data_IF_244482812985
#
_entry.id   IF_244482812985
#
_cell.length_a   1.000
_cell.length_b   1.000
_cell.length_c   1.000
_cell.angle_alpha   90.00
_cell.angle_beta   90.00
_cell.angle_gamma   90.00
#
_symmetry.space_group_name_H-M   'P 1'
#
loop_
_entity.id
_entity.type
_entity.pdbx_description
1 polymer ?
#
# COMPACT_ATOMS: atom_id res chain seq x y z
N UNK A 1 -6.66 2.36 -31.82
CA UNK A 1 -7.02 3.48 -30.73
C UNK A 1 -9.04 3.93 -30.96
N UNK A 2 -9.48 3.42 -32.14
CA UNK A 2 -10.83 2.79 -32.09
C UNK A 2 -11.27 1.64 -31.07
N UNK A 3 -10.59 0.49 -30.84
CA UNK A 3 -10.93 -0.26 -29.81
C UNK A 3 -10.84 0.20 -28.85
N UNK A 4 -9.80 1.22 -28.39
CA UNK A 4 -9.98 1.40 -26.54
C UNK A 4 -11.17 2.48 -26.62
N UNK A 5 -11.52 3.01 -27.65
CA UNK A 5 -12.68 4.46 -27.28
C UNK A 5 -13.85 3.21 -27.31
N UNK A 6 -14.22 2.45 -27.80
CA UNK A 6 -15.39 1.52 -27.67
C UNK A 6 -15.32 0.79 -26.93
N UNK A 7 -14.40 -0.14 -26.12
CA UNK A 7 -14.54 -0.58 -24.59
C UNK A 7 -14.53 0.31 -23.67
N UNK A 8 -14.20 1.85 -23.79
CA UNK A 8 -14.80 2.49 -22.86
C UNK A 8 -16.32 3.00 -22.98
N UNK A 9 -16.40 2.86 -23.94
CA UNK A 9 -17.79 3.07 -24.35
C UNK A 9 -19.03 1.90 -24.40
N UNK A 10 -18.22 0.96 -24.31
CA UNK A 10 -19.52 -0.31 -24.08
C UNK A 10 -18.99 -1.30 -23.13
N UNK A 11 -18.00 -1.20 -22.39
CA UNK A 11 -17.67 -2.56 -21.71
C UNK A 11 -17.85 -1.18 -20.16
N UNK A 12 -18.50 -2.34 -18.97
CA UNK A 12 -18.42 -2.26 -17.60
C UNK A 12 -16.98 -2.57 -17.15
N UNK A 13 -16.84 -1.07 -16.39
CA UNK A 13 -15.00 -0.32 -15.94
C UNK A 13 -15.21 -1.19 -14.58
N UNK A 14 -14.19 -1.80 -14.07
CA UNK A 14 -13.79 -1.81 -12.81
C UNK A 14 -13.02 -1.55 -12.20
N UNK A 15 -12.61 -0.10 -11.13
CA UNK A 15 -11.34 0.15 -10.61
C UNK A 15 -11.63 -0.84 -9.30
N UNK A 16 -10.18 -1.44 -8.33
CA UNK A 16 -10.13 -2.20 -7.37
C UNK A 16 -9.11 -0.85 -6.65
N UNK A 17 -9.61 -0.50 -5.43
CA UNK A 17 -8.60 0.64 -4.85
C UNK A 17 -8.54 0.09 -3.54
N UNK A 18 -7.66 0.81 -2.78
CA UNK A 18 -6.88 0.44 -1.26
C UNK A 18 -6.87 2.12 -0.50
N UNK A 19 -7.34 1.80 0.76
CA UNK A 19 -6.57 3.03 1.45
C UNK A 19 -5.34 3.18 1.31
N UNK A 20 -5.08 4.58 0.88
CA UNK A 20 -3.89 5.00 0.72
C UNK A 20 -2.24 4.41 1.91
N UNK A 21 -2.60 4.52 3.14
CA UNK A 21 -1.90 4.02 4.00
C UNK A 21 -1.41 2.76 4.05
N UNK A 22 -2.39 1.96 3.75
CA UNK A 22 -2.49 0.33 3.82
C UNK A 22 -1.89 -0.08 2.63
N UNK A 23 -2.06 0.44 1.49
CA UNK A 23 -1.24 0.75 0.20
C UNK A 23 0.19 0.97 0.34
N UNK A 24 0.70 1.61 0.93
CA UNK A 24 2.15 1.60 1.60
C UNK A 24 3.01 0.94 2.40
N UNK A 25 2.05 0.25 3.77
CA UNK A 25 2.10 0.01 4.27
C UNK A 25 2.35 -1.74 3.58
N UNK A 26 1.78 -1.76 2.53
CA UNK A 26 1.65 -3.53 2.04
C UNK A 26 2.69 -3.11 0.95
N UNK A 27 3.19 -2.12 0.32
CA UNK A 27 4.52 -1.81 -0.45
C UNK A 27 5.67 -2.27 0.50
N UNK A 28 5.54 -1.36 1.51
CA UNK A 28 6.72 -1.34 2.24
C UNK A 28 7.32 -3.00 2.84
N UNK A 29 5.77 -3.74 3.07
CA UNK A 29 6.16 -5.12 3.61
C UNK A 29 6.97 -5.89 2.51
N UNK A 30 5.91 -6.02 1.44
CA UNK A 30 6.06 -6.94 0.33
C UNK A 30 7.53 -6.44 -0.46
N UNK A 31 8.31 -5.21 -0.41
CA UNK A 31 9.12 -4.92 -1.29
C UNK A 31 10.75 -4.92 -0.78
N UNK A 32 10.22 -4.57 0.84
CA UNK A 32 11.73 -4.30 1.74
C UNK A 32 11.68 -5.20 2.63
N UNK A 33 10.86 -6.56 3.16
CA UNK A 33 10.71 -7.12 4.66
C UNK A 33 10.46 -8.40 4.08
N UNK A 34 10.02 -9.03 3.01
CA UNK A 34 9.48 -9.83 2.23
C UNK A 34 10.63 -10.44 1.25
N UNK A 35 10.44 -9.42 0.56
CA UNK A 35 11.54 -10.15 -0.45
C UNK A 35 12.79 -8.60 -0.89
N UNK A 36 13.44 -9.10 0.09
CA UNK A 36 14.66 -7.80 0.27
C UNK A 36 15.84 -8.02 -1.04
N UNK A 37 15.63 -7.35 -1.72
CA UNK A 37 16.53 -7.06 -3.23
C UNK A 37 16.16 -7.64 -3.86
N UNK A 38 14.97 -8.32 -4.52
CA UNK A 38 14.05 -8.84 -5.37
C UNK A 38 13.81 -7.69 -6.69
N UNK A 39 13.88 -6.52 -6.31
CA UNK A 39 13.61 -5.04 -7.20
C UNK A 39 14.75 -4.62 -7.18
N UNK A 40 14.86 -4.53 -8.55
CA UNK A 40 15.81 -3.31 -9.03
C UNK A 40 16.11 -2.22 -8.90
N UNK A 41 14.99 -1.53 -8.21
CA UNK A 41 14.94 -0.22 -7.63
C UNK A 41 15.03 0.05 -6.57
N UNK A 42 15.25 -1.06 -5.41
CA UNK A 42 15.46 -1.08 -4.36
C UNK A 42 17.06 -0.08 -4.12
N UNK A 43 18.36 -0.88 -4.89
CA UNK A 43 19.55 0.28 -4.79
C UNK A 43 19.14 1.55 -5.31
N UNK A 44 18.05 2.44 -6.25
CA UNK A 44 18.11 3.76 -6.26
C UNK A 44 17.44 4.16 -5.06
N UNK A 45 16.65 3.71 -4.75
CA UNK A 45 15.76 4.33 -3.38
C UNK A 45 16.77 3.90 -1.99
N UNK A 46 17.48 3.35 -2.09
CA UNK A 46 18.62 2.90 -1.08
C UNK A 46 18.91 4.06 -1.39
N UNK A 47 19.99 4.86 -2.07
CA UNK A 47 20.79 5.79 -2.55
C UNK A 47 20.26 6.77 -2.27
N UNK A 48 18.77 7.15 -2.64
CA UNK A 48 17.93 8.10 -2.02
C UNK A 48 17.89 8.71 -1.29
N UNK A 49 17.42 7.38 -0.20
CA UNK A 49 17.65 7.59 1.35
C UNK A 49 19.16 7.39 1.87
N UNK A 50 19.88 8.04 1.56
CA UNK A 50 20.91 7.59 2.07
C UNK A 50 21.46 8.58 2.81
N UNK A 51 20.83 10.11 2.44
CA UNK A 51 20.51 11.67 3.28
C UNK A 51 20.06 11.79 4.21
N UNK A 52 19.18 10.44 4.43
CA UNK A 52 17.78 10.27 4.92
C UNK A 52 18.17 10.77 6.67
N UNK A 53 17.49 11.61 6.96
CA UNK A 53 17.99 12.07 9.04
C UNK A 53 17.85 10.81 10.07
N UNK A 54 17.11 9.87 9.36
CA UNK A 54 16.82 8.59 10.35
C UNK A 54 18.10 7.50 10.03
N UNK A 55 19.07 7.59 9.35
CA UNK A 55 19.84 6.95 8.79
C UNK A 55 20.72 5.89 10.32
N UNK A 56 20.76 4.55 9.99
CA UNK A 56 21.30 3.67 10.64
C UNK A 56 20.30 3.13 12.22
N UNK A 57 19.19 3.80 11.81
CA UNK A 57 18.11 3.29 13.47
C UNK A 57 17.71 2.21 13.17
N UNK A 58 18.48 0.45 13.09
CA UNK A 58 18.32 -0.14 12.85
C UNK A 58 16.71 -0.69 13.32
N UNK A 59 15.69 -0.58 13.04
CA UNK A 59 14.60 -1.03 13.09
C UNK A 59 14.45 -2.66 13.51
N UNK A 60 14.87 -3.04 15.04
CA UNK A 60 15.06 -4.14 15.62
C UNK A 60 14.10 -4.29 16.40
N UNK A 61 12.94 -3.24 16.62
CA UNK A 61 12.22 -2.49 17.40
C UNK A 61 10.61 -3.18 17.20
N UNK A 62 10.42 -2.89 15.83
CA UNK A 62 9.16 -2.61 14.82
C UNK A 62 8.79 -4.11 14.20
N UNK A 63 9.61 -5.09 14.62
CA UNK A 63 9.49 -6.45 13.71
C UNK A 63 8.06 -7.45 14.76
N UNK A 64 7.58 -7.95 13.77
CA UNK A 64 6.55 -9.07 14.45
C UNK A 64 7.85 -10.11 14.72
N UNK A 65 7.67 -10.38 16.08
CA UNK A 65 8.28 -11.73 17.25
C UNK A 65 7.90 -12.89 16.06
N UNK A 66 8.17 -13.19 15.09
CA UNK A 66 7.91 -14.72 14.36
C UNK A 66 9.35 -15.04 13.63
N UNK A 67 9.58 -15.75 14.71
CA UNK A 67 11.04 -16.17 14.26
C UNK A 67 10.48 -17.56 13.92
N UNK A 68 10.45 -17.71 12.25
CA UNK A 68 10.06 -18.88 11.91
C UNK A 68 10.41 -18.61 9.76
N UNK A 69 11.54 -17.99 9.48
CA UNK A 69 11.94 -18.53 8.16
C UNK A 69 14.02 -18.08 8.46
N UNK A 70 14.87 -19.24 9.44
CA UNK A 70 16.08 -19.46 8.95
C UNK A 70 15.67 -20.09 7.27
N UNK A 71 15.61 -19.17 6.12
CA UNK A 71 16.31 -19.37 5.38
C UNK A 71 17.66 -19.48 5.20
N UNK A 72 18.31 -20.79 5.66
CA UNK A 72 19.86 -20.48 4.92
C UNK A 72 20.20 -20.23 3.68
N UNK A 73 21.01 -19.27 3.90
CA UNK A 73 21.77 -18.47 2.85
C UNK A 73 23.25 -18.06 2.91
N UNK A 74 24.14 -18.28 2.37
CA UNK A 74 25.46 -18.18 2.98
C UNK A 74 25.91 -16.50 2.35
N UNK A 75 26.74 -15.78 3.22
CA UNK A 75 28.04 -14.94 2.59
C UNK A 75 28.16 -14.10 2.41
N UNK A 76 27.40 -13.28 1.91
CA UNK A 76 26.77 -11.81 1.53
C UNK A 76 26.45 -10.67 2.75
N UNK A 77 26.77 -9.51 3.42
CA UNK A 77 26.38 -8.66 4.27
C UNK A 77 25.20 -8.42 3.63
N UNK A 78 24.13 -8.50 3.61
CA UNK A 78 23.26 -7.89 2.89
C UNK A 78 22.71 -6.86 3.56
N UNK A 79 22.95 -5.60 3.23
CA UNK A 79 22.55 -4.56 3.84
C UNK A 79 20.76 -4.51 4.38
N UNK A 80 20.77 -3.72 5.53
CA UNK A 80 19.18 -4.04 6.22
C UNK A 80 18.23 -3.58 5.29
N UNK A 81 17.27 -4.13 5.54
CA UNK A 81 16.28 -3.52 4.56
C UNK A 81 15.83 -2.12 5.00
N UNK A 82 14.93 -1.30 3.81
CA UNK A 82 14.88 -0.09 4.08
C UNK A 82 13.50 -0.04 5.30
N UNK A 83 14.32 0.87 6.26
CA UNK A 83 12.99 1.43 7.47
C UNK A 83 11.57 1.86 6.83
N UNK A 84 10.54 1.61 7.65
CA UNK A 84 8.98 2.27 7.09
C UNK A 84 9.62 4.14 7.51
N UNK A 85 10.29 4.27 8.15
CA UNK A 85 10.33 5.63 8.39
C UNK A 85 11.57 6.21 7.32
N UNK A 86 12.23 5.77 6.79
CA UNK A 86 13.14 6.01 5.46
C UNK A 86 12.30 6.21 4.44
N UNK A 87 11.21 4.97 4.05
CA UNK A 87 10.82 5.01 3.36
C UNK A 87 9.17 5.66 3.03
N UNK A 88 8.86 6.36 4.23
CA UNK A 88 7.82 7.50 4.39
C UNK A 88 8.37 8.42 4.06
N UNK A 89 10.07 8.86 4.62
CA UNK A 89 10.61 10.32 4.50
C UNK A 89 10.53 9.98 2.81
N UNK A 90 11.11 9.32 2.09
CA UNK A 90 11.53 9.23 0.51
C UNK A 90 10.10 9.78 -0.16
N UNK A 91 8.92 9.17 0.37
CA UNK A 91 7.42 9.67 -0.13
C UNK A 91 7.62 11.36 -0.22
N UNK A 92 7.45 11.71 1.20
CA UNK A 92 7.29 12.92 1.28
C UNK A 92 8.57 14.26 0.59
N UNK A 93 9.56 13.43 0.19
CA UNK A 93 10.46 14.53 -0.07
C UNK A 93 10.55 14.07 -1.22
N UNK A 94 9.90 13.11 -2.26
CA UNK A 94 10.03 12.62 -3.46
C UNK A 94 11.25 12.47 -4.18
N UNK A 95 11.77 11.47 -3.61
CA UNK A 95 13.34 11.08 -3.59
C UNK A 95 12.81 10.02 -4.60
N UNK A 96 11.90 9.08 -4.78
CA UNK A 96 11.79 8.46 -5.67
C UNK A 96 10.09 7.78 -5.99
N UNK A 97 10.23 7.82 -7.29
CA UNK A 97 8.34 7.60 -7.97
C UNK A 97 8.72 6.30 -8.20
N UNK A 98 7.29 5.73 -8.01
CA UNK A 98 6.90 4.39 -8.34
C UNK A 98 5.65 4.20 -8.56
N UNK A 99 4.86 3.11 -9.28
CA UNK A 99 3.74 2.50 -9.35
C UNK A 99 3.15 2.19 -8.05
N UNK A 100 3.79 2.03 -6.45
CA UNK A 100 3.16 1.11 -5.73
C UNK A 100 3.57 1.55 -4.76
N UNK A 101 3.87 3.19 -4.93
CA UNK A 101 3.46 4.52 -3.60
C UNK A 101 3.44 5.92 -4.69
N UNK A 102 3.28 5.89 -5.57
CA UNK A 102 2.41 6.82 -5.94
C UNK A 102 0.80 7.39 -5.86
N UNK A 103 0.23 7.95 -5.72
CA UNK A 103 -0.87 8.51 -5.68
C UNK A 103 -2.05 7.58 -7.17
N UNK A 104 -3.01 7.32 -6.47
CA UNK A 104 -3.68 6.50 -8.26
C UNK A 104 -4.19 7.85 -8.85
N UNK A 105 -4.63 9.14 -8.23
CA UNK A 105 -4.53 10.58 -8.98
C UNK A 105 -3.43 10.71 -9.81
N UNK A 106 -2.39 10.56 -9.37
CA UNK A 106 -1.15 10.66 -10.34
C UNK A 106 -0.93 9.55 -11.63
N UNK A 107 -1.14 8.49 -11.28
CA UNK A 107 -0.79 6.96 -11.93
C UNK A 107 -2.01 7.08 -13.00
N UNK A 108 -2.70 6.64 -12.81
CA UNK A 108 -3.99 6.12 -13.66
C UNK A 108 -4.91 7.50 -13.92
N UNK A 109 -4.99 8.33 -13.83
CA UNK A 109 -5.93 9.54 -13.45
C UNK A 109 -7.18 9.24 -13.75
N UNK A 110 -7.46 8.51 -12.70
CA UNK A 110 -8.44 7.73 -12.50
C UNK A 110 -10.03 8.35 -12.87
N UNK A 111 -9.93 9.87 -12.83
CA UNK A 111 -10.70 10.81 -12.69
C UNK A 111 -11.21 10.80 -14.86
N UNK A 112 -10.47 10.49 -15.56
CA UNK A 112 -10.60 10.72 -16.76
C UNK A 112 -11.70 9.09 -17.35
N UNK A 113 -11.75 8.33 -16.90
CA UNK A 113 -12.42 7.32 -17.05
C UNK A 113 -13.88 6.81 -15.81
N UNK A 114 -15.11 7.13 -16.83
CA UNK A 114 -16.50 7.04 -15.94
C UNK A 114 -16.07 5.32 -15.31
N UNK A 115 -15.98 5.18 -14.36
CA UNK A 115 -16.27 3.92 -13.80
C UNK A 115 -17.07 3.36 -13.28
N UNK A 116 -17.92 2.31 -13.73
CA UNK A 116 -19.14 1.56 -13.52
C UNK A 116 -19.16 1.56 -11.87
N UNK A 117 -18.27 0.67 -11.34
CA UNK A 117 -17.86 0.24 -10.27
C UNK A 117 -16.89 0.25 -9.53
N UNK A 118 -16.51 0.60 -8.24
CA UNK A 118 -15.68 0.94 -7.56
C UNK A 118 -15.64 -0.04 -6.18
N UNK A 119 -14.64 -0.95 -6.30
CA UNK A 119 -14.64 -2.22 -5.50
C UNK A 119 -13.44 -1.93 -4.41
N UNK A 120 -13.07 -1.98 -3.13
CA UNK A 120 -12.21 -1.50 -2.41
C UNK A 120 -11.82 -3.20 -1.82
N UNK A 121 -10.27 -2.85 -1.61
CA UNK A 121 -9.88 -4.06 -1.07
C UNK A 121 -10.34 -4.65 0.19
N UNK A 122 -10.97 -4.04 1.33
CA UNK A 122 -11.18 -4.81 2.10
C UNK A 122 -12.49 -4.84 2.25
N UNK A 123 -13.52 -4.66 1.25
CA UNK A 123 -14.56 -5.79 0.57
C UNK A 123 -14.66 -5.83 -0.24
N UNK A 124 -13.30 -6.48 -1.21
CA UNK A 124 -13.20 -6.83 -2.17
C UNK A 124 -14.17 -8.13 -2.95
N UNK A 125 -14.51 -8.80 -1.87
CA UNK A 125 -15.13 -10.15 -2.20
C UNK A 125 -16.29 -10.10 -2.49
N UNK A 126 -17.33 -8.80 -1.51
CA UNK A 126 -18.69 -8.21 -1.38
C UNK A 126 -18.63 -7.76 -2.95
N UNK A 127 -17.81 -6.88 -3.01
CA UNK A 127 -17.68 -5.68 -4.15
C UNK A 127 -17.90 -6.60 -5.26
N UNK A 128 -17.25 -7.71 -5.68
CA UNK A 128 -17.16 -8.31 -6.92
C UNK A 128 -18.25 -9.12 -6.86
N UNK A 129 -18.65 -9.65 -5.74
CA UNK A 129 -20.11 -10.34 -6.29
C UNK A 129 -20.57 -9.49 -6.67
N UNK A 130 -20.98 -8.26 -6.48
CA UNK A 130 -22.15 -7.18 -6.79
C UNK A 130 -21.68 -6.81 -7.86
N UNK A 131 -20.78 -6.93 -8.11
CA UNK A 131 -20.03 -6.53 -10.08
C UNK A 131 -20.38 -7.59 -10.81
N UNK A 132 -20.44 -8.86 -10.56
CA UNK A 132 -20.61 -10.05 -11.31
C UNK A 132 -21.99 -9.97 -11.60
N UNK A 133 -23.13 -9.81 -10.96
CA UNK A 133 -24.36 -10.01 -10.53
C UNK A 133 -25.10 -8.49 -11.21
N UNK A 134 -24.29 -7.39 -11.16
CA UNK A 134 -24.80 -6.24 -12.08
C UNK A 134 -24.38 -6.37 -13.25
N UNK A 135 -23.24 -7.38 -13.64
CA UNK A 135 -22.44 -7.26 -15.24
C UNK A 135 -23.46 -8.24 -15.73
N UNK A 136 -24.00 -9.32 -15.19
CA UNK A 136 -24.75 -10.61 -15.87
C UNK A 136 -23.67 -11.45 -15.78
N UNK A 137 -22.87 -11.70 -15.05
CA UNK A 137 -21.69 -12.96 -14.69
C UNK A 137 -22.28 -13.52 -13.97
N UNK A 138 -22.91 -15.14 -14.67
CA UNK A 138 -23.46 -15.92 -13.70
C UNK A 138 -22.51 -16.76 -13.14
N UNK A 139 -23.35 -17.82 -12.24
CA UNK A 139 -22.18 -18.93 -11.98
C UNK A 139 -20.67 -19.36 -12.02
N UNK A 140 -20.09 -17.59 -11.46
CA UNK A 140 -18.60 -17.58 -11.28
C UNK A 140 -18.18 -17.49 -10.28
N UNK A 141 -19.09 -17.60 -9.44
CA UNK A 141 -18.80 -17.29 -7.55
C UNK A 141 -17.70 -18.21 -7.14
N UNK A 142 -17.11 -19.19 -7.69
CA UNK A 142 -16.40 -20.32 -7.24
C UNK A 142 -14.95 -19.42 -7.76
N UNK A 143 -14.47 -18.47 -8.57
CA UNK A 143 -13.39 -17.99 -8.56
C UNK A 143 -12.93 -16.42 -7.97
N UNK A 144 -13.80 -15.97 -7.27
CA UNK A 144 -13.50 -14.73 -5.94
C UNK A 144 -12.54 -15.32 -5.47
N UNK A 145 -11.79 -14.54 -4.95
CA UNK A 145 -10.70 -14.94 -3.78
C UNK A 145 -11.31 -15.10 -2.34
N UNK A 146 -10.82 -15.86 -1.69
CA UNK A 146 -11.22 -16.24 -0.08
C UNK A 146 -10.35 -14.43 0.45
N UNK A 147 -11.85 -13.87 1.30
CA UNK A 147 -11.19 -12.86 1.89
C UNK A 147 -10.49 -12.95 2.95
N UNK A 148 -9.22 -12.19 3.48
CA UNK A 148 -8.27 -12.36 4.26
C UNK A 148 -7.84 -10.86 4.73
N UNK A 149 -7.43 -10.42 5.91
CA UNK A 149 -7.41 -9.22 6.33
C UNK A 149 -5.61 -9.61 5.70
N UNK A 150 -5.07 -8.28 5.33
CA UNK A 150 -3.73 -7.88 4.92
C UNK A 150 -3.05 -8.01 5.53
N UNK A 151 -1.63 -8.41 5.50
CA UNK A 151 -1.17 -8.36 6.34
C UNK A 151 -0.69 -6.95 6.53
N UNK A 152 -1.06 -6.40 5.98
CA UNK A 152 -0.16 -4.67 6.30
C UNK A 152 -1.66 -4.17 7.02
N UNK A 153 -2.92 -4.53 6.82
CA UNK A 153 -4.55 -4.72 7.48
C UNK A 153 -4.11 -4.67 9.32
N UNK A 154 -3.78 -6.57 8.89
CA UNK A 154 -3.26 -6.78 10.19
C UNK A 154 -2.27 -6.19 11.13
N UNK A 155 -1.08 -5.65 10.52
CA UNK A 155 -0.05 -5.07 11.28
C UNK A 155 0.00 -3.80 11.33
N UNK A 156 -0.67 -2.88 10.61
CA UNK A 156 -1.20 -1.48 10.13
C UNK A 156 -0.73 0.09 11.23
N UNK A 157 -0.89 -0.19 12.64
CA UNK A 157 -0.74 0.32 13.20
C UNK A 157 0.83 -0.14 14.02
N UNK A 158 1.09 -0.65 13.92
CA UNK A 158 2.31 -1.63 14.30
C UNK A 158 3.91 -0.89 13.46
N UNK A 159 2.90 -1.22 12.28
CA UNK A 159 3.97 -0.35 11.33
C UNK A 159 4.31 0.80 11.16
N UNK A 160 3.40 1.39 11.59
CA UNK A 160 3.40 3.53 11.87
C UNK A 160 3.72 3.35 12.91
N UNK A 161 3.43 3.05 13.94
CA UNK A 161 3.49 3.29 15.26
C UNK A 161 5.33 4.17 15.53
N UNK A 162 6.18 3.75 14.60
CA UNK A 162 7.71 4.99 14.73
C UNK A 162 7.59 5.91 13.63
N UNK A 163 6.56 5.70 12.60
CA UNK A 163 6.42 6.93 12.02
C UNK A 163 5.78 8.18 13.12
N UNK A 164 6.76 9.66 12.84
CA UNK A 164 6.03 10.75 13.57
C UNK A 164 4.75 10.90 12.86
N UNK A 165 3.66 11.30 13.86
CA UNK A 165 2.06 12.23 13.57
C UNK A 165 2.03 12.84 12.50
N UNK A 166 3.45 14.04 12.15
CA UNK A 166 3.28 14.55 11.48
C UNK A 166 4.12 14.24 10.32
N UNK A 167 4.77 13.47 9.96
CA UNK A 167 4.86 12.75 8.78
C UNK A 167 3.81 11.83 8.42
N UNK A 168 3.23 11.15 8.91
CA UNK A 168 1.73 10.98 8.64
C UNK A 168 0.72 11.90 7.89
N UNK A 169 0.45 13.01 8.68
CA UNK A 169 -0.25 14.21 8.21
C UNK A 169 -0.19 14.34 6.71
N UNK A 170 1.39 14.46 6.65
CA UNK A 170 1.93 15.35 5.47
C UNK A 170 1.78 13.91 4.40
N UNK A 171 2.08 12.46 4.36
CA UNK A 171 1.20 11.71 3.36
C UNK A 171 -0.40 11.99 3.06
N UNK A 172 -1.37 12.10 4.22
CA UNK A 172 -2.12 12.53 4.13
C UNK A 172 -2.50 13.71 3.13
N UNK A 173 -2.14 14.57 3.20
CA UNK A 173 -1.77 15.85 2.24
C UNK A 173 -1.51 15.41 0.55
N UNK A 174 -0.66 14.71 0.95
CA UNK A 174 -0.15 14.04 -0.78
C UNK A 174 -0.88 13.15 -1.11
N UNK A 175 -1.98 12.16 -0.39
CA UNK A 175 -2.93 11.00 -1.10
C UNK A 175 -4.17 11.86 -0.76
N UNK A 176 -4.35 13.05 -0.36
CA UNK A 176 -5.84 13.35 -0.06
C UNK A 176 -6.41 13.49 -1.48
N UNK A 177 -5.85 13.68 -2.80
CA UNK A 177 -7.19 13.71 -3.79
C UNK A 177 -7.28 11.99 -4.27
N UNK A 178 -6.72 10.79 -3.48
CA UNK A 178 -7.04 9.42 -3.49
C UNK A 178 -8.04 9.08 -2.13
N UNK A 179 -7.87 9.97 -1.11
CA UNK A 179 -8.70 9.79 0.15
C UNK A 179 -10.20 10.09 0.04
N UNK A 180 -10.02 11.42 -0.92
CA UNK A 180 -11.27 12.04 -1.09
C UNK A 180 -12.33 11.52 -2.16
N UNK A 181 -11.91 10.83 -3.45
CA UNK A 181 -12.02 10.19 -4.27
C UNK A 181 -12.39 8.66 -4.21
N UNK A 182 -12.22 8.23 -3.04
CA UNK A 182 -12.58 6.86 -2.68
C UNK A 182 -12.92 6.37 -1.39
N UNK A 183 -13.21 7.71 -0.66
CA UNK A 183 -14.12 7.41 0.48
C UNK A 183 -13.44 6.62 1.31
N UNK A 184 -12.13 7.36 1.36
CA UNK A 184 -11.38 6.68 2.68
C UNK A 184 -11.16 7.94 3.64
N UNK A 185 -10.15 7.65 4.67
CA UNK A 185 -10.52 9.04 6.15
C UNK A 185 -9.06 8.99 6.42
N UNK A 186 -7.95 9.79 6.58
CA UNK A 186 -7.46 10.00 7.27
C UNK A 186 -7.25 10.53 8.50
N UNK A 187 -8.45 10.64 9.38
CA UNK A 187 -8.80 10.74 10.22
C UNK A 187 -8.65 9.74 11.12
N UNK A 188 -9.08 8.33 10.67
CA UNK A 188 -9.33 6.91 10.49
C UNK A 188 -8.16 6.04 11.14
N UNK A 189 -7.32 6.55 10.00
CA UNK A 189 -6.05 5.83 10.13
C UNK A 189 -5.33 6.53 11.34
N UNK A 190 -5.28 7.76 11.43
CA UNK A 190 -5.03 8.25 12.48
C UNK A 190 -5.04 7.45 14.07
N UNK A 191 -6.30 7.91 13.91
CA UNK A 191 -6.70 6.76 15.44
C UNK A 191 -6.68 5.35 15.60
N UNK A 192 -6.63 4.92 14.33
CA UNK A 192 -6.15 3.02 13.99
C UNK A 192 -4.35 3.29 14.83
N UNK A 193 -3.61 4.46 14.30
CA UNK A 193 -2.00 4.08 14.97
C UNK A 193 -2.22 4.87 16.25
N UNK A 194 -3.19 5.48 16.70
CA UNK A 194 -2.94 6.25 17.91
C UNK A 194 -3.48 4.68 19.37
N UNK A 195 -4.27 4.20 18.96
CA UNK A 195 -4.65 2.72 19.39
C UNK A 195 -3.72 1.93 19.88
N UNK A 196 -2.75 1.54 18.09
CA UNK A 196 -1.98 0.62 18.32
C UNK A 196 -0.68 1.29 19.55
N UNK A 197 -0.79 2.19 19.75
CA UNK A 197 0.53 3.05 20.61
C UNK A 197 -0.02 2.74 22.26
N UNK A 198 -1.40 2.73 22.60
CA UNK A 198 -2.14 2.61 23.45
C UNK A 198 -2.15 1.31 23.92
N UNK A 199 -2.56 0.02 23.19
CA UNK A 199 -2.60 -1.13 23.77
C UNK A 199 -0.99 -2.58 23.84
N UNK A 200 0.11 -1.51 23.81
CA UNK A 200 1.49 -1.73 24.42
C UNK A 200 1.75 -0.65 26.12
N UNK A 201 0.92 -0.33 26.47
CA UNK A 201 1.05 -0.18 27.96
C UNK A 201 0.17 -0.85 29.10
#
# INVERSE_FOLDING_TARGET
MEDAQMRLKTYNKLIVVRDPLERLASAWLDKFFISPGRFSFIRRLRQAVGNSKFGNTTTKRALPTNRSRRGSMHGARRAPPISIRDFVWSIINNKYRNEHWEPFFSQCAPCQVQYDFIAHTDTLVEDLRLFFHMSGIVGKDGILPRQHPSRAKAGFGRTFRVVPPEDIRHLGEIYKPDFDMFGYSIEEDLEAIENALKQNV
#
